data_IF_935460036371
#
_entry.id   IF_935460036371
#
_cell.length_a   1.000
_cell.length_b   1.000
_cell.length_c   1.000
_cell.angle_alpha   90.00
_cell.angle_beta   90.00
_cell.angle_gamma   90.00
#
_symmetry.space_group_name_H-M   'P 1'
#
loop_
_entity.id
_entity.type
_entity.pdbx_description
1 polymer ?
#
# COMPACT_ATOMS: atom_id res chain seq x y z
N UNK A 1 -31.24 -3.93 -9.76
CA UNK A 1 -30.16 -3.68 -10.92
C UNK A 1 -29.72 -2.32 -10.76
N UNK A 2 -30.62 -0.85 -10.47
CA UNK A 2 -29.86 -0.08 -10.77
C UNK A 2 -28.93 0.13 -9.28
N UNK A 3 -29.43 -0.53 -7.90
CA UNK A 3 -28.50 -0.48 -6.83
C UNK A 3 -27.62 -1.53 -7.16
N UNK A 4 -27.49 -2.13 -7.51
CA UNK A 4 -25.86 -3.08 -7.73
C UNK A 4 -25.32 -2.30 -8.74
N UNK A 5 -25.75 -1.38 -9.72
CA UNK A 5 -24.58 -0.55 -10.43
C UNK A 5 -24.73 -0.10 -9.63
N UNK A 6 -24.65 0.78 -8.80
CA UNK A 6 -24.42 1.89 -7.83
C UNK A 6 -23.54 1.85 -6.74
N UNK A 7 -23.99 0.44 -6.22
CA UNK A 7 -22.45 -0.18 -5.28
C UNK A 7 -21.82 -0.52 -6.35
N UNK A 8 -21.53 -1.14 -7.17
CA UNK A 8 -20.25 -1.23 -8.30
C UNK A 8 -19.78 0.15 -8.66
N UNK A 9 -20.55 1.48 -8.60
CA UNK A 9 -19.95 2.57 -9.26
C UNK A 9 -19.11 3.24 -7.90
N UNK A 10 -19.12 3.04 -6.45
CA UNK A 10 -18.88 3.69 -5.13
C UNK A 10 -17.90 2.17 -4.92
N UNK A 11 -17.94 1.56 -5.07
CA UNK A 11 -16.52 0.48 -5.18
C UNK A 11 -15.37 1.10 -5.93
N UNK A 12 -16.02 1.06 -7.22
CA UNK A 12 -14.92 1.47 -8.33
C UNK A 12 -14.29 2.80 -7.91
N UNK A 13 -15.32 3.91 -6.83
CA UNK A 13 -14.52 5.30 -6.98
C UNK A 13 -13.71 5.07 -5.80
N UNK A 14 -14.38 4.37 -4.43
CA UNK A 14 -13.29 3.95 -3.77
C UNK A 14 -11.83 3.33 -3.57
N UNK A 15 -12.13 2.34 -4.71
CA UNK A 15 -10.83 1.72 -5.13
C UNK A 15 -9.72 3.18 -5.89
N UNK A 16 -10.24 3.79 -6.84
CA UNK A 16 -9.66 4.86 -7.57
C UNK A 16 -8.98 5.72 -6.79
N UNK A 17 -10.01 6.05 -5.40
CA UNK A 17 -9.00 7.24 -4.55
C UNK A 17 -8.04 6.69 -3.83
N UNK A 18 -8.33 5.15 -3.06
CA UNK A 18 -7.37 4.75 -2.79
C UNK A 18 -6.17 4.50 -3.17
N UNK A 19 -5.97 4.36 -4.40
CA UNK A 19 -4.56 4.24 -5.42
C UNK A 19 -4.49 5.81 -5.62
N UNK A 20 -4.99 7.04 -6.05
CA UNK A 20 -4.46 8.09 -6.00
C UNK A 20 -3.85 8.31 -4.49
N UNK A 21 -4.63 8.30 -3.63
CA UNK A 21 -4.09 8.44 -2.37
C UNK A 21 -2.48 7.76 -1.58
N UNK A 22 -2.39 6.22 -2.10
CA UNK A 22 -1.13 5.92 -2.20
C UNK A 22 -0.17 6.31 -2.86
N UNK A 23 -0.59 6.84 -4.35
CA UNK A 23 0.20 7.26 -5.23
C UNK A 23 0.88 8.41 -4.27
N UNK A 24 0.39 9.23 -3.64
CA UNK A 24 0.40 10.91 -3.25
C UNK A 24 1.64 10.17 -2.14
N UNK A 25 1.37 9.30 -1.52
CA UNK A 25 1.61 8.85 -0.21
C UNK A 25 3.36 7.65 -0.76
N UNK A 26 3.03 7.02 -1.35
CA UNK A 26 4.46 6.49 -2.32
C UNK A 26 5.28 7.80 -2.82
N UNK A 27 5.00 8.59 -3.43
CA UNK A 27 5.78 9.26 -3.92
C UNK A 27 6.16 10.27 -2.80
N UNK A 28 5.78 11.25 -1.83
CA UNK A 28 5.77 11.39 -0.52
C UNK A 28 7.40 10.12 -0.15
N UNK A 29 6.80 9.21 0.70
CA UNK A 29 7.79 8.15 0.90
C UNK A 29 9.07 8.13 0.76
N UNK A 30 9.36 8.06 -0.92
CA UNK A 30 10.21 8.04 -1.47
C UNK A 30 11.12 9.32 -1.74
N UNK A 31 10.32 10.22 -1.60
CA UNK A 31 11.13 11.53 -1.27
C UNK A 31 11.58 11.63 0.22
N UNK A 32 11.08 11.48 0.96
CA UNK A 32 11.67 11.20 2.44
C UNK A 32 12.88 10.21 2.33
N UNK A 33 12.97 8.86 2.11
CA UNK A 33 13.76 7.93 2.47
C UNK A 33 14.84 7.81 1.42
N UNK A 34 16.21 7.72 1.38
CA UNK A 34 17.40 7.61 0.78
C UNK A 34 17.73 6.47 0.08
N UNK A 35 16.69 5.53 0.86
CA UNK A 35 17.06 3.58 0.02
C UNK A 35 14.95 3.43 -0.90
N UNK A 36 14.55 4.39 -1.16
CA UNK A 36 13.63 4.24 -1.72
C UNK A 36 13.72 4.85 -3.31
N UNK A 37 13.55 4.48 -4.21
CA UNK A 37 13.34 5.20 -6.06
C UNK A 37 12.30 5.12 -6.67
N UNK A 38 11.66 6.06 -7.04
CA UNK A 38 10.56 5.64 -7.87
C UNK A 38 11.13 6.55 -9.38
N UNK A 39 11.12 6.22 -10.11
CA UNK A 39 11.73 6.94 -11.48
C UNK A 39 10.95 8.45 -12.19
N UNK A 40 9.99 7.87 -11.92
CA UNK A 40 8.87 8.98 -12.26
C UNK A 40 7.44 8.92 -11.31
N UNK A 41 6.43 10.06 -12.14
CA UNK A 41 5.08 10.34 -11.74
C UNK A 41 4.36 8.51 -12.35
N UNK A 42 4.18 8.59 -13.21
CA UNK A 42 3.63 6.98 -14.59
C UNK A 42 4.35 6.24 -13.29
N UNK A 43 5.33 5.72 -13.03
CA UNK A 43 5.74 4.46 -11.88
C UNK A 43 5.02 4.48 -11.02
N UNK A 44 5.18 5.78 -10.06
CA UNK A 44 4.17 6.22 -8.87
C UNK A 44 2.81 6.02 -8.89
N UNK A 45 2.45 5.48 -10.26
CA UNK A 45 1.15 5.63 -10.04
C UNK A 45 0.33 4.05 -9.86
N UNK A 46 1.70 3.78 -11.11
CA UNK A 46 2.06 1.88 -10.93
C UNK A 46 2.19 1.39 -9.78
N UNK A 47 3.07 1.60 -9.37
CA UNK A 47 3.16 0.88 -7.58
C UNK A 47 2.10 1.35 -6.25
N UNK A 48 1.44 2.48 -6.81
CA UNK A 48 0.51 2.32 -5.86
C UNK A 48 -0.82 1.79 -6.50
N UNK A 49 -1.02 1.32 -7.68
CA UNK A 49 -2.01 0.39 -8.29
C UNK A 49 -1.78 -0.96 -7.52
N UNK A 50 -0.24 -1.30 -8.05
CA UNK A 50 0.44 -2.73 -7.64
C UNK A 50 0.12 -2.84 -5.87
N UNK A 51 0.54 -2.15 -5.22
CA UNK A 51 0.28 -2.11 -4.04
C UNK A 51 -1.56 -1.97 -3.13
N UNK A 52 -1.72 -1.36 -3.97
CA UNK A 52 -4.03 -1.29 -3.82
C UNK A 52 -4.32 -2.70 -4.22
N UNK A 53 -3.71 -3.25 -5.08
CA UNK A 53 -4.28 -4.84 -5.21
C UNK A 53 -3.61 -5.91 -4.29
N UNK A 54 -2.24 -6.17 -4.33
CA UNK A 54 -1.50 -6.79 -3.15
C UNK A 54 -2.35 -6.72 -1.53
N UNK A 55 -2.54 -5.30 -1.27
CA UNK A 55 -3.52 -4.86 -0.11
C UNK A 55 -4.52 -5.61 0.22
N UNK A 56 -5.48 -5.26 -0.66
CA UNK A 56 -6.29 -6.00 -1.01
C UNK A 56 -6.85 -7.10 -1.34
N UNK A 57 -5.83 -7.84 -2.26
CA UNK A 57 -6.33 -9.17 -1.93
C UNK A 57 -5.24 -10.36 -1.51
N UNK A 58 -4.46 -9.99 -1.61
CA UNK A 58 -2.99 -11.05 -0.97
C UNK A 58 -3.01 -10.76 0.30
N UNK A 59 -2.51 -9.47 0.83
CA UNK A 59 -2.60 -9.36 2.25
C UNK A 59 -3.13 -9.88 3.02
N UNK A 60 -4.85 -10.46 2.52
CA UNK A 60 -5.68 -10.50 4.09
C UNK A 60 -5.41 -12.21 3.99
N UNK A 61 -4.99 -12.78 2.79
CA UNK A 61 -4.87 -13.98 2.86
C UNK A 61 -3.46 -14.30 3.45
N UNK A 62 -2.17 -13.61 3.70
CA UNK A 62 -0.70 -13.81 3.93
C UNK A 62 -1.45 -13.70 5.81
N UNK A 63 -2.03 -12.70 6.23
CA UNK A 63 -2.63 -12.06 7.40
C UNK A 63 -3.58 -13.67 7.77
N UNK A 64 -4.59 -14.13 7.11
CA UNK A 64 -5.54 -15.49 7.55
C UNK A 64 -4.09 -16.68 7.92
N UNK A 65 -3.17 -16.95 6.32
CA UNK A 65 -2.53 -17.59 6.93
C UNK A 65 -1.47 -17.99 8.30
N UNK A 66 -0.94 -17.05 8.78
CA UNK A 66 0.18 -16.34 9.54
C UNK A 66 -0.92 -16.04 10.88
N UNK A 67 -1.86 -16.64 11.25
CA UNK A 67 -2.63 -15.95 12.79
C UNK A 67 -1.82 -16.91 13.44
N UNK A 68 -1.42 -18.25 13.80
CA UNK A 68 -0.42 -18.17 14.86
C UNK A 68 0.73 -17.82 15.18
N UNK A 69 1.50 -17.68 14.36
CA UNK A 69 2.89 -17.01 14.03
C UNK A 69 2.42 -15.21 14.73
N UNK A 70 1.05 -14.91 14.12
CA UNK A 70 1.04 -13.12 14.45
C UNK A 70 0.90 -13.24 16.31
N UNK A 71 -0.06 -14.14 16.34
CA UNK A 71 -0.14 -14.40 17.79
C UNK A 71 1.08 -14.04 18.67
N UNK A 72 1.80 -15.24 18.61
CA UNK A 72 3.28 -15.59 19.22
C UNK A 72 3.94 -14.25 19.28
N UNK A 73 3.70 -13.60 18.01
CA UNK A 73 4.93 -12.78 17.75
C UNK A 73 4.44 -11.19 18.32
N UNK A 74 3.05 -11.21 18.72
CA UNK A 74 2.56 -10.22 19.62
C UNK A 74 1.73 -8.56 18.28
N UNK A 75 1.87 -9.71 17.33
CA UNK A 75 1.13 -8.47 16.42
C UNK A 75 2.69 -7.96 15.29
N UNK A 76 4.29 -8.04 15.81
CA UNK A 76 4.76 -7.78 15.59
C UNK A 76 5.54 -8.51 13.64
N UNK A 77 4.53 -9.97 13.22
CA UNK A 77 4.85 -10.35 12.15
C UNK A 77 3.69 -9.57 10.85
N UNK A 78 3.06 -8.83 11.79
CA UNK A 78 2.18 -8.46 10.90
C UNK A 78 3.40 -7.03 9.67
N UNK A 79 4.75 -6.43 10.54
CA UNK A 79 5.52 -5.99 10.08
C UNK A 79 6.35 -6.37 8.67
N UNK A 80 6.18 -7.48 9.13
CA UNK A 80 7.30 -8.46 8.15
C UNK A 80 6.19 -8.52 7.18
N UNK A 81 5.00 -9.02 7.20
CA UNK A 81 3.89 -8.67 5.79
C UNK A 81 4.15 -7.61 5.17
N UNK A 82 3.58 -6.60 6.15
CA UNK A 82 4.08 -5.25 4.78
C UNK A 82 5.64 -5.01 3.96
N UNK A 83 6.40 -5.56 5.06
CA UNK A 83 8.14 -5.17 4.03
C UNK A 83 7.48 -6.62 3.01
N UNK A 84 7.49 -7.38 3.09
CA UNK A 84 7.00 -8.25 1.85
C UNK A 84 6.23 -7.97 0.77
N UNK A 85 4.68 -7.14 1.31
CA UNK A 85 4.21 -6.74 0.11
C UNK A 85 5.17 -5.71 -1.18
N UNK A 86 5.99 -4.54 0.08
CA UNK A 86 6.79 -3.71 -0.80
C UNK A 86 7.53 -4.09 -1.33
N UNK A 87 8.02 -5.42 -0.93
CA UNK A 87 9.47 -6.26 -1.80
C UNK A 87 8.88 -6.69 -2.99
N UNK A 88 7.59 -7.46 -3.19
CA UNK A 88 7.10 -7.94 -3.95
C UNK A 88 6.98 -6.74 -4.75
N UNK A 89 6.09 -5.05 -4.40
CA UNK A 89 5.68 -4.46 -5.58
C UNK A 89 7.05 -3.99 -6.21
N UNK A 90 7.94 -3.98 -5.48
CA UNK A 90 9.94 -3.70 -6.01
C UNK A 90 10.23 -4.24 -7.53
N UNK A 91 9.59 -5.73 -6.84
CA UNK A 91 10.17 -6.63 -8.00
C UNK A 91 9.28 -6.62 -9.27
N UNK A 92 7.76 -6.38 -8.72
CA UNK A 92 6.72 -6.00 -10.29
C UNK A 92 6.82 -5.05 -10.80
N UNK A 93 7.60 -3.82 -10.18
CA UNK A 93 7.26 -2.50 -10.77
C UNK A 93 9.28 -1.96 -11.23
N UNK A 94 8.97 -2.14 -12.71
CA UNK A 94 10.25 -1.79 -12.85
C UNK A 94 10.08 -0.19 -12.75
N UNK A 95 11.36 0.76 -12.27
CA UNK A 95 11.52 1.76 -12.07
C UNK A 95 11.16 2.29 -10.22
N UNK A 96 10.82 1.08 -9.57
CA UNK A 96 10.85 1.61 -8.45
C UNK A 96 11.80 0.14 -7.35
N UNK A 97 12.35 1.17 -6.74
CA UNK A 97 13.23 0.42 -6.33
C UNK A 97 13.72 0.63 -4.65
N UNK A 98 13.65 -0.76 -3.44
CA UNK A 98 13.66 -0.16 -2.29
C UNK A 98 14.83 -1.31 -1.83
N UNK A 99 15.82 -0.20 -1.04
CA UNK A 99 17.09 -1.00 -0.57
C UNK A 99 16.78 -1.60 0.79
N UNK A 100 16.67 -3.27 1.04
CA UNK A 100 16.67 -4.08 1.87
C UNK A 100 15.44 -3.53 2.84
N UNK A 101 15.27 -4.62 3.99
CA UNK A 101 14.31 -4.80 4.81
C UNK A 101 13.62 -3.43 5.31
N UNK A 102 14.12 -2.77 6.20
CA UNK A 102 14.51 -1.79 6.77
C UNK A 102 13.90 -0.29 6.65
N UNK A 103 14.42 -0.35 4.81
CA UNK A 103 13.93 0.99 3.93
C UNK A 103 12.87 0.65 3.47
N UNK A 104 12.49 -0.85 2.83
CA UNK A 104 11.30 -1.78 2.75
C UNK A 104 9.80 -1.48 4.21
N UNK A 105 10.42 -1.20 5.41
CA UNK A 105 8.99 -1.18 6.80
C UNK A 105 9.06 -0.23 6.69
N UNK A 106 9.80 1.42 6.37
CA UNK A 106 9.64 2.94 6.86
C UNK A 106 9.11 3.00 5.67
N UNK A 107 9.24 2.82 4.32
CA UNK A 107 8.50 2.74 3.29
C UNK A 107 6.58 2.51 3.84
N UNK A 108 6.41 1.47 4.06
CA UNK A 108 5.04 0.89 4.27
C UNK A 108 5.03 1.52 5.47
N UNK A 109 5.23 1.97 6.60
CA UNK A 109 5.02 3.08 7.80
C UNK A 109 4.75 3.86 7.26
N UNK A 110 5.38 4.77 6.57
CA UNK A 110 5.48 6.56 5.55
C UNK A 110 4.22 6.10 4.80
N UNK A 111 3.35 5.23 4.09
CA UNK A 111 2.34 5.27 3.34
C UNK A 111 1.39 5.08 3.66
N UNK A 112 1.41 4.24 5.01
CA UNK A 112 0.10 3.90 5.60
C UNK A 112 0.14 5.06 6.66
N UNK A 113 0.72 6.11 6.97
CA UNK A 113 0.40 7.19 7.84
C UNK A 113 0.10 7.99 7.25
N UNK A 114 0.54 8.30 5.61
CA UNK A 114 0.02 9.49 4.92
C UNK A 114 -1.26 9.06 4.44
N UNK A 115 -1.50 8.10 4.21
CA UNK A 115 -3.16 7.66 3.37
C UNK A 115 -3.71 7.75 4.58
N UNK A 116 -3.43 7.18 5.50
CA UNK A 116 -4.21 7.52 6.78
C UNK A 116 -4.24 9.00 7.01
N UNK A 117 -3.60 9.63 6.97
CA UNK A 117 -3.66 11.69 7.06
C UNK A 117 -4.97 11.54 5.99
N UNK A 118 -4.64 11.34 4.75
CA UNK A 118 -5.33 11.77 3.91
C UNK A 118 -6.96 11.41 3.39
N UNK A 119 -6.85 10.24 3.84
CA UNK A 119 -7.88 9.58 4.49
C UNK A 119 -9.31 10.54 5.03
N UNK A 120 -8.65 10.49 6.14
CA UNK A 120 -9.16 11.35 7.61
C UNK A 120 -9.61 12.91 7.33
N UNK A 121 -8.79 13.29 6.61
CA UNK A 121 -9.07 14.68 5.71
C UNK A 121 -9.95 14.78 4.87
N UNK A 122 -10.28 13.50 3.65
CA UNK A 122 -11.28 13.79 2.75
C UNK A 122 -12.68 13.21 3.64
N UNK A 123 -12.41 12.28 4.21
CA UNK A 123 -13.74 12.00 4.90
C UNK A 123 -14.57 12.59 5.93
N UNK A 124 -13.61 14.35 6.07
CA UNK A 124 -14.51 15.25 6.80
C UNK A 124 -15.47 16.16 5.91
N UNK A 125 -15.62 15.65 5.24
CA UNK A 125 -16.61 16.32 4.36
C UNK A 125 -18.11 15.25 4.20
#
# INVERSE_FOLDING_TARGET
MSEYLHLFKINIMGFITKVLLTAVAAYAAAWLLPGVEIVDIKTTVIVALVLALLNTFVKPILILLTIPVTILTLGLFLLVINILIIKWTDSLVGGFTVDGWWSALLFSLIVSIVTWMLSGLMDRD
#
